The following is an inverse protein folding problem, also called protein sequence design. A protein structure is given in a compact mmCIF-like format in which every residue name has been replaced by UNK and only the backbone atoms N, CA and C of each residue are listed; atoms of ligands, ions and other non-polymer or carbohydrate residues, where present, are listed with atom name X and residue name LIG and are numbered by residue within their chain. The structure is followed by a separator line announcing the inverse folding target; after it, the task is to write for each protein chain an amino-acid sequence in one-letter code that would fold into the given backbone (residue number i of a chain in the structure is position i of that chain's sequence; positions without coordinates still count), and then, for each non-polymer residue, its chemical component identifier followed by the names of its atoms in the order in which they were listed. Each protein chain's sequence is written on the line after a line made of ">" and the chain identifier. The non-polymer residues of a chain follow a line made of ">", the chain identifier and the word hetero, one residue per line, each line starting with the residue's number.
data_IF_463229177550
#
_entry.id   IF_463229177550
#
_cell.length_a   1.000
_cell.length_b   1.000
_cell.length_c   1.000
_cell.angle_alpha   90.00
_cell.angle_beta   90.00
_cell.angle_gamma   90.00
#
_symmetry.space_group_name_H-M   'P 1'
#
loop_
_entity.id
_entity.type
_entity.pdbx_description
1 polymer ?
#
# COMPACT_ATOMS: atom_id res chain seq x y z
N UNK A 1 22.14 35.04 -46.57
CA UNK A 1 21.35 36.23 -45.84
C UNK A 1 20.28 35.94 -45.65
N UNK A 2 19.62 36.05 -44.41
CA UNK A 2 20.50 36.06 -43.44
C UNK A 2 20.02 34.94 -41.46
N UNK A 3 20.97 34.12 -41.20
CA UNK A 3 19.98 34.52 -40.20
C UNK A 3 19.92 34.79 -39.02
N UNK A 4 18.95 34.35 -38.17
CA UNK A 4 18.56 35.13 -37.16
C UNK A 4 19.01 34.18 -35.52
N UNK A 5 20.07 34.48 -35.01
CA UNK A 5 20.63 33.92 -33.97
C UNK A 5 19.60 34.38 -32.66
N UNK A 6 19.15 33.87 -31.74
CA UNK A 6 18.03 34.19 -30.82
C UNK A 6 19.25 33.84 -29.53
N UNK A 7 19.93 34.59 -29.01
CA UNK A 7 20.46 34.13 -27.63
C UNK A 7 19.64 34.92 -26.37
N UNK A 8 19.29 34.03 -25.47
CA UNK A 8 18.78 34.18 -24.48
C UNK A 8 20.20 34.47 -23.11
N UNK A 9 20.67 35.29 -22.57
CA UNK A 9 21.64 35.35 -21.55
C UNK A 9 21.34 34.75 -20.48
N UNK A 10 22.23 33.81 -19.48
CA UNK A 10 21.96 33.87 -17.93
C UNK A 10 21.98 34.91 -17.79
N UNK A 11 21.18 35.42 -16.50
CA UNK A 11 21.17 36.04 -15.22
C UNK A 11 21.08 35.26 -14.23
N UNK A 12 22.21 34.99 -13.31
CA UNK A 12 22.77 35.04 -11.96
C UNK A 12 22.27 36.03 -10.79
N UNK A 13 21.04 35.75 -10.24
CA UNK A 13 20.80 36.55 -8.78
C UNK A 13 21.16 35.69 -7.77
N UNK A 14 21.42 36.15 -6.54
CA UNK A 14 22.47 35.72 -5.68
C UNK A 14 21.05 35.36 -4.70
N UNK A 15 21.61 34.18 -3.82
CA UNK A 15 21.05 33.83 -3.04
C UNK A 15 20.75 34.50 -1.31
N UNK A 16 20.29 35.33 -1.39
CA UNK A 16 19.90 35.30 0.37
C UNK A 16 19.48 34.56 1.64
N UNK A 17 20.97 34.15 2.00
CA UNK A 17 20.56 33.54 3.69
C UNK A 17 19.92 34.10 4.55
N UNK A 18 18.64 33.84 5.01
CA UNK A 18 18.34 34.77 6.19
C UNK A 18 18.09 33.46 7.24
N UNK A 19 18.84 33.42 7.91
CA UNK A 19 18.89 32.21 9.55
C UNK A 19 18.31 32.97 10.05
N UNK A 20 16.84 32.16 10.44
CA UNK A 20 15.76 32.40 11.54
C UNK A 20 16.10 31.36 12.32
N UNK A 21 16.83 31.93 13.08
CA UNK A 21 16.67 31.50 14.91
C UNK A 21 15.23 31.10 15.28
N UNK A 22 14.81 29.57 15.27
CA UNK A 22 13.95 28.97 15.93
C UNK A 22 14.15 28.51 17.24
N UNK A 23 13.61 29.35 18.22
CA UNK A 23 14.14 29.24 19.72
C UNK A 23 12.73 27.98 19.96
N UNK A 24 13.11 26.67 20.40
CA UNK A 24 11.96 25.88 20.58
C UNK A 24 11.80 25.87 22.21
N UNK A 25 10.71 26.24 22.49
CA UNK A 25 10.16 26.29 24.07
C UNK A 25 9.52 24.77 24.45
N UNK A 26 10.30 24.07 25.09
CA UNK A 26 9.43 22.84 25.45
C UNK A 26 8.61 22.93 26.66
N UNK A 27 7.38 22.08 26.32
CA UNK A 27 6.62 21.99 28.00
C UNK A 27 7.16 21.06 28.82
N UNK A 28 7.08 21.74 30.16
CA UNK A 28 7.15 21.14 31.61
C UNK A 28 6.27 20.07 31.77
N UNK A 29 6.92 18.98 32.35
CA UNK A 29 5.98 17.83 32.70
C UNK A 29 4.71 18.31 33.87
N UNK A 30 3.95 17.66 33.78
CA UNK A 30 2.90 18.21 35.29
C UNK A 30 3.23 16.73 35.74
N UNK A 31 3.68 16.98 37.27
CA UNK A 31 3.56 15.94 38.02
C UNK A 31 2.31 15.42 38.60
N UNK A 32 1.65 13.99 38.57
CA UNK A 32 0.95 14.05 39.33
C UNK A 32 1.06 13.03 40.78
N UNK A 33 1.12 13.46 41.75
CA UNK A 33 0.91 12.86 43.15
C UNK A 33 0.18 11.63 43.35
N UNK A 34 0.83 10.58 43.32
CA UNK A 34 0.25 9.41 44.35
C UNK A 34 0.34 9.06 45.48
N UNK A 35 -0.47 9.08 45.82
CA UNK A 35 -0.95 8.91 47.99
C UNK A 35 -0.47 7.72 48.27
N UNK A 36 0.06 7.73 49.00
CA UNK A 36 0.59 5.99 49.94
C UNK A 36 -0.50 5.57 50.85
N UNK A 37 -0.47 4.60 50.63
CA UNK A 37 -0.93 3.79 52.05
C UNK A 37 -0.04 2.74 52.28
N UNK A 38 0.51 2.37 53.50
CA UNK A 38 1.58 1.77 54.22
C UNK A 38 1.21 0.12 54.60
N UNK A 39 2.06 -0.76 54.47
CA UNK A 39 1.45 -1.87 55.15
C UNK A 39 3.07 -2.62 55.80
N UNK A 40 3.47 -2.43 56.57
CA UNK A 40 4.98 -3.38 57.21
C UNK A 40 4.37 -4.32 57.77
N UNK A 41 5.21 -5.86 57.95
CA UNK A 41 5.64 -6.22 58.06
C UNK A 41 6.21 -7.38 58.26
N UNK A 42 7.07 -8.72 58.34
CA UNK A 42 8.68 -8.45 58.84
C UNK A 42 9.49 -10.05 58.30
N UNK A 43 10.18 -9.64 58.26
CA UNK A 43 11.47 -10.78 57.90
C UNK A 43 11.92 -11.06 59.47
N UNK A 44 12.03 -12.61 59.69
CA UNK A 44 12.70 -13.46 60.45
C UNK A 44 14.50 -13.74 60.03
N UNK A 45 14.88 -14.07 60.82
CA UNK A 45 16.56 -13.92 60.78
C UNK A 45 16.65 -15.50 61.97
N UNK A 46 17.55 -16.26 61.54
CA UNK A 46 17.97 -17.72 62.35
C UNK A 46 19.29 -17.61 62.04
N UNK A 47 19.99 -17.46 63.07
CA UNK A 47 21.85 -17.45 63.10
C UNK A 47 21.60 -18.67 63.61
N UNK A 48 22.42 -19.75 63.02
CA UNK A 48 22.67 -20.73 64.27
C UNK A 48 24.12 -21.51 63.64
N UNK A 49 25.18 -21.29 63.98
CA UNK A 49 26.27 -22.00 64.44
C UNK A 49 27.19 -22.31 63.64
N UNK A 50 28.44 -22.73 63.32
CA UNK A 50 29.40 -22.82 62.61
C UNK A 50 29.93 -24.36 63.13
N UNK A 51 29.89 -25.49 62.33
CA UNK A 51 31.25 -27.03 62.61
C UNK A 51 31.66 -26.63 61.57
N UNK A 52 33.27 -26.78 61.47
CA UNK A 52 34.18 -26.66 60.22
C UNK A 52 33.99 -28.39 59.90
N UNK A 53 33.96 -28.51 58.56
CA UNK A 53 34.70 -30.05 57.78
C UNK A 53 35.32 -29.67 57.15
N UNK A 54 36.58 -29.99 56.97
CA UNK A 54 37.49 -30.07 55.81
C UNK A 54 36.77 -31.36 54.69
N UNK A 55 36.54 -30.74 53.23
CA UNK A 55 36.36 -32.08 52.01
C UNK A 55 36.75 -31.68 51.27
N UNK A 56 37.49 -32.31 50.66
CA UNK A 56 38.67 -32.21 49.52
C UNK A 56 37.04 -31.91 48.02
N UNK A 57 37.66 -31.00 47.41
CA UNK A 57 36.84 -30.85 46.20
C UNK A 57 37.93 -31.34 44.98
N UNK A 58 37.69 -32.27 44.17
CA UNK A 58 37.67 -32.84 43.11
C UNK A 58 37.33 -31.83 42.25
N UNK A 59 38.50 -31.60 41.03
CA UNK A 59 37.83 -30.73 39.68
C UNK A 59 36.82 -31.24 39.29
N UNK A 60 35.99 -30.17 38.72
CA UNK A 60 34.44 -30.24 38.12
C UNK A 60 34.87 -29.85 36.67
N UNK A 61 34.11 -30.50 35.83
CA UNK A 61 34.26 -30.13 34.34
C UNK A 61 33.45 -29.16 34.24
N UNK A 62 34.06 -28.02 33.05
CA UNK A 62 33.15 -26.64 32.74
C UNK A 62 32.57 -27.22 31.74
N UNK A 63 31.39 -27.58 31.83
CA UNK A 63 30.82 -27.55 30.82
C UNK A 63 30.34 -26.33 30.27
N UNK A 64 31.29 -26.03 29.04
CA UNK A 64 30.44 -24.80 28.25
C UNK A 64 29.64 -24.97 27.39
N UNK A 65 28.46 -24.33 28.29
CA UNK A 65 27.40 -24.04 27.25
C UNK A 65 27.33 -23.60 26.06
N UNK A 66 27.60 -23.79 25.01
CA UNK A 66 27.64 -22.87 24.19
C UNK A 66 25.80 -22.86 23.58
N UNK A 67 25.13 -21.71 23.49
CA UNK A 67 24.09 -21.08 22.83
C UNK A 67 24.51 -21.46 21.73
N UNK A 68 24.05 -22.40 20.87
CA UNK A 68 23.90 -21.80 19.12
C UNK A 68 22.56 -21.07 19.21
N UNK A 69 22.68 -20.12 18.66
CA UNK A 69 21.58 -19.38 18.49
C UNK A 69 21.34 -20.05 16.96
N UNK A 70 20.04 -20.80 17.27
CA UNK A 70 19.21 -21.71 16.24
C UNK A 70 18.70 -20.22 15.52
N UNK A 71 19.57 -20.38 14.19
CA UNK A 71 18.75 -19.42 13.38
C UNK A 71 17.24 -19.68 13.24
N UNK A 72 15.95 -19.22 13.17
CA UNK A 72 15.46 -19.65 13.01
C UNK A 72 14.81 -19.48 11.65
N UNK A 73 14.70 -20.18 10.71
CA UNK A 73 14.32 -20.92 9.59
C UNK A 73 13.14 -19.82 9.12
N UNK A 74 13.05 -18.42 8.88
CA UNK A 74 12.15 -17.60 8.86
C UNK A 74 10.98 -18.51 7.90
N UNK A 75 9.63 -18.68 7.89
CA UNK A 75 8.94 -19.33 7.10
C UNK A 75 8.27 -18.16 6.22
N UNK A 76 8.86 -18.33 5.32
CA UNK A 76 8.24 -17.48 4.20
C UNK A 76 7.47 -17.72 3.41
N UNK A 77 6.27 -16.89 3.00
CA UNK A 77 4.98 -16.95 2.32
C UNK A 77 4.97 -18.43 1.34
N UNK A 78 4.22 -18.88 1.06
CA UNK A 78 3.82 -19.23 -0.26
C UNK A 78 3.91 -18.95 -1.66
N UNK A 79 3.04 -17.74 -1.16
CA UNK A 79 2.72 -17.13 -2.42
C UNK A 79 2.49 -15.30 -1.65
N UNK A 80 2.63 -14.24 -2.66
CA UNK A 80 2.06 -12.95 -2.41
C UNK A 80 0.92 -12.72 -3.60
N UNK A 81 -0.02 -12.50 -2.84
CA UNK A 81 -1.27 -11.88 -4.03
C UNK A 81 -1.77 -10.84 -3.69
N UNK A 82 -1.18 -9.67 -4.83
CA UNK A 82 -1.06 -8.52 -4.53
C UNK A 82 -2.81 -7.71 -4.97
N UNK A 83 -3.38 -6.57 -5.28
CA UNK A 83 -4.50 -6.24 -5.65
C UNK A 83 -3.62 -5.15 -6.42
N UNK A 84 -4.11 -4.83 -7.59
CA UNK A 84 -3.81 -3.60 -8.78
C UNK A 84 -3.93 -2.55 -8.14
N UNK A 85 -5.05 -2.05 -7.80
CA UNK A 85 -5.88 -0.35 -7.77
C UNK A 85 -5.59 0.00 -6.67
N UNK A 86 -4.98 0.93 -6.38
CA UNK A 86 -4.54 1.49 -4.90
C UNK A 86 -3.04 0.11 -4.15
N UNK A 87 -3.00 -0.41 -4.63
CA UNK A 87 -1.66 -1.75 -4.20
C UNK A 87 -0.39 -0.87 -5.58
N UNK A 88 -0.38 -1.45 -6.18
CA UNK A 88 0.54 -1.30 -7.40
C UNK A 88 1.12 0.20 -7.89
N UNK A 89 -0.88 0.56 -8.23
CA UNK A 89 -0.06 1.72 -8.45
C UNK A 89 -1.42 2.75 -7.24
N UNK A 90 -1.32 3.65 -7.39
CA UNK A 90 -2.29 4.69 -6.76
C UNK A 90 -3.27 5.29 -8.14
N UNK A 91 -4.04 4.24 -8.67
CA UNK A 91 -4.65 4.77 -9.92
C UNK A 91 -5.70 5.53 -10.43
N UNK A 92 -6.60 5.68 -8.72
CA UNK A 92 -7.63 6.37 -8.89
C UNK A 92 -6.87 8.36 -8.84
N UNK A 93 -5.87 8.08 -8.06
CA UNK A 93 -5.65 9.63 -7.41
C UNK A 93 -4.12 9.90 -8.48
N UNK A 94 -3.65 9.05 -9.36
CA UNK A 94 -2.55 9.25 -9.89
C UNK A 94 -2.75 8.87 -11.59
N UNK A 95 -2.99 8.62 -11.85
CA UNK A 95 -3.85 7.90 -13.24
C UNK A 95 -5.71 8.03 -13.44
N UNK A 96 -6.68 7.99 -13.29
CA UNK A 96 -7.58 8.34 -13.32
C UNK A 96 -8.14 9.60 -13.29
N UNK A 97 -7.58 10.61 -12.22
CA UNK A 97 -7.87 11.73 -11.93
C UNK A 97 -7.30 12.49 -13.19
N UNK A 98 -6.25 12.20 -13.26
CA UNK A 98 -4.82 12.74 -14.08
C UNK A 98 -5.48 12.67 -15.58
N UNK A 99 -5.72 11.59 -16.18
CA UNK A 99 -6.66 11.61 -17.47
C UNK A 99 -7.87 12.18 -17.62
N UNK A 100 -9.02 12.19 -16.21
CA UNK A 100 -9.80 12.78 -16.39
C UNK A 100 -9.40 14.78 -16.40
N UNK A 101 -8.50 14.91 -16.05
CA UNK A 101 -8.00 16.81 -16.17
C UNK A 101 -7.22 16.91 -17.27
N UNK A 102 -7.05 15.71 -17.96
CA UNK A 102 -6.16 15.86 -19.16
C UNK A 102 -7.21 15.78 -20.13
N UNK A 103 -8.47 15.23 -20.21
CA UNK A 103 -9.74 15.05 -20.89
C UNK A 103 -10.22 16.65 -20.75
N UNK A 104 -10.20 17.04 -20.36
CA UNK A 104 -11.13 19.01 -19.33
C UNK A 104 -10.50 19.46 -19.75
N UNK A 105 -8.51 19.58 -20.34
CA UNK A 105 -7.84 20.27 -20.86
C UNK A 105 -7.63 19.90 -22.60
N UNK A 106 -7.64 18.95 -22.95
CA UNK A 106 -7.90 18.71 -24.19
C UNK A 106 -9.15 19.39 -25.13
N UNK A 107 -10.11 19.48 -24.22
CA UNK A 107 -11.85 19.78 -24.37
C UNK A 107 -11.87 21.24 -24.33
N UNK A 108 -10.68 22.14 -23.82
CA UNK A 108 -10.85 23.14 -23.09
C UNK A 108 -12.39 23.67 -22.44
N UNK A 109 -12.46 22.69 -21.13
CA UNK A 109 -13.53 22.48 -20.43
C UNK A 109 -13.65 23.82 -19.24
N UNK A 110 -12.00 24.41 -18.94
CA UNK A 110 -11.59 25.12 -17.41
C UNK A 110 -12.58 24.63 -16.40
N UNK A 111 -11.93 22.81 -16.31
CA UNK A 111 -12.65 22.37 -15.24
C UNK A 111 -11.04 21.63 -14.90
N UNK A 112 -10.84 21.30 -13.65
CA UNK A 112 -9.86 20.56 -12.94
C UNK A 112 -10.26 19.56 -11.57
N UNK A 113 -10.20 18.66 -11.77
CA UNK A 113 -10.39 17.96 -9.84
C UNK A 113 -9.02 17.72 -9.36
N UNK A 114 -9.23 18.45 -8.21
CA UNK A 114 -8.01 18.12 -8.02
C UNK A 114 -7.90 16.77 -6.97
N UNK A 115 -7.06 16.42 -6.06
CA UNK A 115 -7.12 15.20 -5.00
C UNK A 115 -8.52 15.34 -4.31
N UNK A 116 -8.23 15.99 -3.34
CA UNK A 116 -9.41 16.29 -2.38
C UNK A 116 -11.04 16.12 -2.97
N UNK A 117 -11.55 17.15 -4.15
CA UNK A 117 -12.58 16.96 -4.96
C UNK A 117 -12.65 15.78 -5.58
N UNK A 118 -12.26 15.43 -6.11
CA UNK A 118 -12.06 13.75 -6.73
C UNK A 118 -11.75 12.63 -5.56
N UNK A 119 -11.66 12.80 -4.87
CA UNK A 119 -12.23 11.58 -3.63
C UNK A 119 -13.58 11.80 -3.39
N UNK A 120 -14.29 12.95 -3.24
CA UNK A 120 -15.10 13.27 -2.90
C UNK A 120 -16.15 12.83 -4.12
N UNK A 121 -15.90 12.77 -5.14
CA UNK A 121 -16.55 12.56 -6.45
C UNK A 121 -15.99 11.55 -6.37
N UNK A 122 -15.19 10.54 -5.70
CA UNK A 122 -15.17 8.67 -6.44
C UNK A 122 -16.97 7.76 -5.13
N UNK A 123 -17.52 8.45 -4.26
CA UNK A 123 -18.51 8.10 -3.76
C UNK A 123 -19.64 8.07 -4.67
N UNK A 124 -19.42 9.08 -6.04
CA UNK A 124 -20.63 8.69 -6.70
C UNK A 124 -19.64 7.69 -7.85
N UNK A 125 -20.59 6.28 -8.35
CA UNK A 125 -20.47 5.33 -8.30
C UNK A 125 -20.04 5.51 -10.27
N UNK A 126 -19.13 5.22 -11.06
CA UNK A 126 -19.13 5.31 -12.29
C UNK A 126 -18.43 6.80 -13.23
N UNK A 127 -17.56 6.36 -13.84
CA UNK A 127 -16.55 7.94 -14.31
C UNK A 127 -17.97 8.71 -15.01
N UNK A 128 -18.96 8.57 -16.00
CA UNK A 128 -19.93 9.07 -16.55
C UNK A 128 -20.76 9.34 -15.96
N UNK A 129 -21.58 9.23 -14.68
CA UNK A 129 -22.25 9.77 -13.72
C UNK A 129 -21.67 10.68 -12.63
N UNK A 130 -20.22 10.48 -12.43
CA UNK A 130 -19.40 11.15 -11.79
C UNK A 130 -19.45 12.57 -12.47
N UNK A 131 -19.23 12.59 -13.98
CA UNK A 131 -19.14 14.20 -14.28
C UNK A 131 -20.39 14.60 -14.78
N UNK A 132 -21.40 13.57 -14.72
CA UNK A 132 -22.52 14.16 -15.15
C UNK A 132 -23.21 15.26 -13.47
N UNK A 133 -22.90 14.02 -12.98
CA UNK A 133 -23.31 14.95 -11.64
C UNK A 133 -22.86 16.55 -10.90
N UNK A 134 -21.35 16.15 -11.47
CA UNK A 134 -20.52 17.07 -11.18
C UNK A 134 -20.78 18.44 -12.09
N UNK A 135 -21.43 18.51 -13.21
CA UNK A 135 -21.81 19.36 -14.02
C UNK A 135 -23.29 19.84 -13.52
N UNK A 136 -24.16 18.91 -13.26
CA UNK A 136 -25.34 19.08 -12.76
C UNK A 136 -25.22 20.22 -11.63
N UNK A 137 -24.32 19.98 -10.61
CA UNK A 137 -23.78 20.53 -9.77
C UNK A 137 -23.17 22.36 -9.80
N UNK A 138 -22.60 21.87 -10.46
CA UNK A 138 -21.27 23.17 -10.97
C UNK A 138 -21.83 24.00 -11.70
N UNK A 139 -22.76 23.59 -12.56
CA UNK A 139 -22.77 23.91 -14.22
C UNK A 139 -22.36 23.23 -15.16
N UNK A 140 -23.32 22.93 -16.50
CA UNK A 140 -22.13 22.61 -17.16
C UNK A 140 -21.22 23.33 -18.42
N UNK A 141 -20.39 23.12 -18.78
CA UNK A 141 -19.20 24.20 -19.78
C UNK A 141 -19.94 24.52 -20.92
N UNK A 142 -19.41 25.67 -20.71
CA UNK A 142 -20.51 26.31 -22.18
C UNK A 142 -20.04 25.79 -23.57
N UNK A 143 -19.06 25.02 -23.76
CA UNK A 143 -19.23 24.00 -25.20
C UNK A 143 -19.81 23.01 -24.87
N UNK A 144 -20.36 22.61 -23.90
CA UNK A 144 -21.29 21.52 -23.63
C UNK A 144 -22.73 21.78 -24.21
N UNK A 145 -23.32 20.64 -24.64
CA UNK A 145 -24.36 20.95 -25.69
C UNK A 145 -26.04 21.08 -24.58
N UNK A 146 -27.05 21.76 -25.10
CA UNK A 146 -28.08 22.12 -24.45
C UNK A 146 -29.02 20.92 -24.13
N UNK A 147 -29.14 19.95 -24.91
CA UNK A 147 -30.25 18.92 -24.79
C UNK A 147 -29.50 18.04 -23.99
N UNK A 148 -30.71 17.43 -23.22
CA UNK A 148 -30.21 16.18 -22.64
C UNK A 148 -29.29 14.96 -23.28
N UNK A 149 -29.88 14.33 -24.42
CA UNK A 149 -29.76 13.23 -25.09
C UNK A 149 -28.31 13.84 -25.87
N UNK A 150 -27.68 14.94 -26.12
CA UNK A 150 -26.61 15.56 -26.70
C UNK A 150 -25.77 15.38 -25.68
N UNK A 151 -26.16 15.99 -24.43
CA UNK A 151 -25.62 15.84 -22.98
C UNK A 151 -25.23 14.60 -22.82
N UNK A 152 -25.94 13.23 -22.78
CA UNK A 152 -25.40 11.78 -22.77
C UNK A 152 -24.20 11.54 -23.57
N UNK A 153 -24.50 11.89 -25.14
CA UNK A 153 -23.14 11.59 -26.00
C UNK A 153 -21.88 12.70 -25.61
N UNK A 154 -22.15 13.63 -25.50
CA UNK A 154 -21.06 14.64 -24.79
C UNK A 154 -20.47 13.58 -23.43
N UNK A 155 -20.89 13.34 -22.64
CA UNK A 155 -20.17 12.70 -20.90
C UNK A 155 -19.44 11.27 -22.15
N UNK A 156 -20.42 10.45 -22.77
CA UNK A 156 -19.97 9.26 -23.54
C UNK A 156 -18.71 9.48 -24.34
N UNK A 157 -18.28 10.83 -25.15
CA UNK A 157 -17.10 11.25 -25.57
C UNK A 157 -16.28 11.19 -24.66
N UNK A 158 -16.45 12.11 -23.41
CA UNK A 158 -15.48 12.62 -22.74
C UNK A 158 -14.79 11.26 -21.86
N UNK A 159 -15.90 10.45 -21.61
CA UNK A 159 -15.68 9.07 -20.90
C UNK A 159 -14.38 7.90 -21.79
N UNK A 160 -14.94 7.76 -22.86
CA UNK A 160 -13.85 7.54 -23.93
C UNK A 160 -12.50 7.49 -24.03
N UNK A 161 -12.65 8.86 -24.21
CA UNK A 161 -11.22 9.71 -24.26
C UNK A 161 -10.30 9.46 -23.01
N UNK A 162 -11.03 9.76 -21.92
CA UNK A 162 -10.73 9.79 -20.51
C UNK A 162 -9.96 8.09 -20.92
N UNK A 163 -10.63 7.38 -21.14
CA UNK A 163 -10.44 5.69 -20.93
C UNK A 163 -9.18 5.68 -22.01
N UNK A 164 -9.26 6.28 -22.86
CA UNK A 164 -7.96 6.11 -23.83
C UNK A 164 -6.48 6.86 -23.32
N UNK A 165 -6.55 8.17 -22.98
CA UNK A 165 -5.63 8.77 -21.74
C UNK A 165 -5.09 7.77 -20.71
N UNK A 166 -6.05 7.57 -20.38
CA UNK A 166 -5.75 6.64 -19.14
C UNK A 166 -5.10 5.19 -19.28
N UNK A 167 -5.01 4.30 -20.69
CA UNK A 167 -4.05 3.22 -20.86
C UNK A 167 -2.75 3.94 -21.37
N UNK A 168 -2.82 5.46 -22.27
CA UNK A 168 -2.02 5.97 -22.69
C UNK A 168 -0.97 6.35 -21.81
N UNK A 169 -1.54 6.92 -20.62
CA UNK A 169 -0.45 6.83 -19.15
C UNK A 169 0.12 5.41 -18.79
N UNK A 170 -0.17 4.66 -18.88
CA UNK A 170 0.24 3.21 -18.72
C UNK A 170 1.34 2.62 -19.69
N UNK A 171 0.83 2.81 -20.81
CA UNK A 171 1.86 2.17 -21.85
C UNK A 171 2.86 3.31 -21.95
N UNK A 172 2.94 4.68 -21.76
CA UNK A 172 4.27 5.76 -21.56
C UNK A 172 4.94 5.26 -20.32
N UNK A 173 4.95 4.58 -19.20
CA UNK A 173 5.08 4.75 -17.92
C UNK A 173 5.20 5.79 -17.40
N UNK A 174 3.86 6.80 -16.94
CA UNK A 174 3.98 8.15 -16.62
C UNK A 174 2.94 7.78 -15.43
N UNK A 175 2.63 6.52 -15.07
CA UNK A 175 2.05 6.25 -13.59
C UNK A 175 2.83 5.74 -12.72
N UNK A 176 3.39 6.02 -11.94
CA UNK A 176 4.66 5.92 -10.88
C UNK A 176 3.76 4.32 -10.13
N UNK A 177 4.95 3.09 -10.16
CA UNK A 177 4.62 2.11 -8.65
C UNK A 177 4.29 3.39 -7.39
N UNK A 178 3.78 2.43 -6.65
CA UNK A 178 3.57 3.19 -5.54
C UNK A 178 4.88 2.24 -4.86
N UNK A 179 5.39 3.32 -4.07
CA UNK A 179 6.97 2.68 -3.17
C UNK A 179 7.29 1.49 -2.90
N UNK A 180 7.99 0.90 -2.81
CA UNK A 180 8.56 -0.68 -2.13
C UNK A 180 8.09 -1.91 -3.24
N UNK A 181 6.83 -1.27 -3.92
CA UNK A 181 6.20 -2.61 -5.14
C UNK A 181 7.18 -3.67 -5.78
N UNK A 182 7.77 -2.87 -6.60
CA UNK A 182 8.96 -3.80 -7.05
C UNK A 182 10.02 -4.43 -6.64
N UNK A 183 10.64 -3.31 -5.46
CA UNK A 183 11.29 -4.15 -4.46
C UNK A 183 10.88 -5.70 -3.94
N UNK A 184 9.66 -5.66 -3.12
CA UNK A 184 9.05 -7.19 -2.67
C UNK A 184 8.38 -7.98 -3.60
N UNK A 185 8.17 -7.37 -4.97
CA UNK A 185 7.94 -8.25 -5.94
C UNK A 185 9.69 -9.58 -6.11
N UNK A 186 10.45 -8.04 -6.26
CA UNK A 186 11.99 -8.99 -6.43
C UNK A 186 12.08 -9.99 -5.46
N UNK A 187 11.82 -9.41 -4.20
CA UNK A 187 12.23 -10.18 -3.03
C UNK A 187 11.23 -12.02 -3.47
N UNK A 188 10.65 -11.52 -3.40
CA UNK A 188 9.44 -12.47 -3.67
C UNK A 188 10.00 -13.55 -4.81
N UNK A 189 10.28 -13.26 -6.21
CA UNK A 189 10.42 -14.18 -6.66
C UNK A 189 11.72 -14.69 -6.95
N UNK A 190 12.78 -14.06 -6.25
CA UNK A 190 14.35 -14.21 -6.26
C UNK A 190 14.31 -15.45 -4.70
N UNK A 191 13.12 -15.55 -4.39
CA UNK A 191 12.75 -16.68 -3.07
C UNK A 191 12.12 -17.88 -3.48
N UNK A 192 11.58 -17.71 -4.76
CA UNK A 192 10.73 -18.58 -5.29
C UNK A 192 9.73 -18.63 -4.89
N UNK A 193 8.86 -17.64 -4.26
CA UNK A 193 7.43 -17.20 -3.76
C UNK A 193 7.25 -16.88 -4.58
N UNK A 194 5.80 -17.17 -5.45
CA UNK A 194 4.84 -17.22 -5.94
C UNK A 194 4.26 -15.86 -6.15
N UNK A 195 4.13 -15.04 -7.17
CA UNK A 195 3.42 -14.02 -7.44
C UNK A 195 2.19 -13.70 -8.59
N UNK A 196 0.91 -13.37 -7.59
CA UNK A 196 -0.34 -13.26 -8.44
C UNK A 196 -0.80 -12.23 -7.87
N UNK A 197 -1.23 -11.04 -9.41
CA UNK A 197 -2.36 -9.66 -9.24
C UNK A 197 -3.96 -10.07 -9.06
N UNK A 198 -4.70 -9.81 -8.27
CA UNK A 198 -6.07 -10.39 -7.82
C UNK A 198 -6.41 -8.71 -7.52
N UNK A 199 -7.66 -8.67 -8.80
CA UNK A 199 -8.75 -7.24 -9.24
C UNK A 199 -9.60 -7.77 -9.19
N UNK A 200 -10.49 -6.81 -9.04
CA UNK A 200 -11.51 -6.34 -9.89
C UNK A 200 -12.15 -5.61 -10.96
N UNK A 201 -10.49 -4.89 -11.17
CA UNK A 201 -10.72 -4.49 -12.56
C UNK A 201 -10.57 -5.15 -13.77
N UNK A 202 -10.63 -4.33 -15.25
CA UNK A 202 -10.81 -5.15 -16.04
C UNK A 202 -9.31 -5.65 -16.72
N UNK A 203 -9.10 -6.86 -17.05
CA UNK A 203 -8.10 -7.69 -17.19
C UNK A 203 -7.24 -6.84 -18.49
N UNK A 204 -7.30 -6.07 -19.28
CA UNK A 204 -6.95 -5.08 -20.26
C UNK A 204 -5.77 -3.93 -19.43
N UNK A 205 -6.74 -3.29 -18.46
CA UNK A 205 -6.12 -2.57 -17.64
C UNK A 205 -4.87 -3.21 -17.08
N UNK A 206 -5.17 -3.99 -15.75
CA UNK A 206 -4.01 -4.78 -14.80
C UNK A 206 -3.17 -5.32 -15.73
N UNK A 207 -3.23 -5.99 -16.85
CA UNK A 207 -2.19 -6.30 -17.66
C UNK A 207 -1.05 -5.74 -18.33
N UNK A 208 -1.42 -4.33 -18.79
CA UNK A 208 -1.12 -3.12 -18.93
C UNK A 208 -0.21 -2.49 -18.19
N UNK A 209 -0.91 -2.41 -16.72
CA UNK A 209 0.29 -2.01 -15.73
C UNK A 209 0.81 -3.03 -15.11
N UNK A 210 1.25 -4.69 -15.12
CA UNK A 210 1.95 -5.17 -14.80
C UNK A 210 2.96 -5.60 -15.78
N UNK A 211 2.59 -5.33 -17.20
CA UNK A 211 3.32 -5.37 -18.64
C UNK A 211 4.43 -4.59 -18.93
N UNK A 212 3.76 -2.96 -18.48
CA UNK A 212 4.23 -1.68 -18.49
C UNK A 212 5.14 -1.11 -17.68
N UNK A 213 4.53 -1.21 -16.41
CA UNK A 213 5.29 -0.85 -15.02
C UNK A 213 6.09 -1.13 -14.36
N UNK A 214 5.68 -2.84 -14.13
CA UNK A 214 6.35 -3.97 -13.46
C UNK A 214 7.60 -4.87 -15.05
N UNK A 215 7.35 -4.40 -15.93
CA UNK A 215 8.08 -4.69 -17.01
C UNK A 215 8.21 -6.04 -17.51
N UNK A 216 8.39 -6.69 -18.80
CA UNK A 216 8.19 -7.88 -18.85
C UNK A 216 9.04 -9.00 -18.17
N UNK A 217 10.11 -9.03 -17.64
CA UNK A 217 10.40 -10.13 -17.16
C UNK A 217 10.11 -10.13 -15.60
N UNK A 218 9.43 -9.20 -15.05
CA UNK A 218 8.23 -9.71 -14.04
C UNK A 218 6.64 -10.43 -14.47
N UNK A 219 6.57 -9.47 -15.57
CA UNK A 219 5.51 -9.81 -15.80
C UNK A 219 4.80 -11.30 -16.34
N UNK A 220 5.99 -11.86 -16.53
CA UNK A 220 5.98 -13.74 -17.44
C UNK A 220 6.06 -14.68 -15.96
N UNK A 221 6.57 -13.68 -14.59
CA UNK A 221 6.32 -14.41 -13.48
C UNK A 221 5.34 -14.18 -12.75
N UNK A 222 4.45 -13.16 -13.08
CA UNK A 222 3.08 -12.51 -12.22
C UNK A 222 1.78 -13.50 -12.97
N UNK A 223 1.34 -13.89 -11.97
CA UNK A 223 -0.56 -14.44 -12.33
C UNK A 223 -1.00 -13.47 -12.15
N UNK A 224 -2.01 -12.99 -13.54
CA UNK A 224 -3.09 -11.84 -13.35
C UNK A 224 -4.42 -12.86 -13.03
N UNK A 225 -5.29 -12.34 -11.91
CA UNK A 225 -6.58 -12.57 -11.78
C UNK A 225 -7.55 -11.94 -11.63
N UNK A 226 -8.36 -10.80 -13.30
CA UNK A 226 -8.91 -9.72 -13.20
C UNK A 226 -10.11 -9.49 -13.82
N UNK A 227 -11.34 -8.87 -13.22
CA UNK A 227 -12.65 -8.59 -13.97
C UNK A 227 -13.66 -10.04 -13.98
N UNK A 228 -14.11 -10.46 -14.85
CA UNK A 228 -15.26 -10.97 -14.79
C UNK A 228 -14.65 -12.61 -15.11
N UNK A 229 -13.48 -12.87 -14.61
CA UNK A 229 -13.10 -13.79 -14.62
C UNK A 229 -13.46 -14.81 -12.96
N UNK A 230 -14.37 -14.37 -12.43
CA UNK A 230 -15.24 -15.00 -11.26
C UNK A 230 -16.11 -13.93 -11.44
N UNK A 231 -17.18 -14.91 -11.09
CA UNK A 231 -18.61 -14.50 -11.19
C UNK A 231 -19.41 -13.16 -9.80
N UNK A 232 -18.38 -13.71 -8.40
CA UNK A 232 -18.79 -12.51 -7.29
C UNK A 232 -17.55 -11.23 -7.15
N UNK A 233 -17.58 -10.28 -7.11
CA UNK A 233 -16.20 -9.22 -6.94
C UNK A 233 -16.16 -9.38 -5.66
N UNK A 234 -14.88 -9.03 -5.19
CA UNK A 234 -14.81 -8.53 -3.69
C UNK A 234 -15.83 -7.91 -2.96
N UNK A 235 -16.45 -7.85 -1.41
CA UNK A 235 -15.65 -8.83 -0.84
C UNK A 235 -15.72 -10.17 -0.75
N UNK A 236 -16.47 -10.71 -2.08
CA UNK A 236 -16.06 -12.29 -2.05
C UNK A 236 -15.00 -13.00 -2.31
N UNK A 237 -14.96 -13.96 -1.85
CA UNK A 237 -13.34 -14.33 -1.65
C UNK A 237 -12.63 -14.94 -2.68
N UNK A 238 -14.09 -15.01 -3.59
CA UNK A 238 -13.62 -16.26 -5.20
C UNK A 238 -12.57 -15.23 -5.41
N UNK A 239 -11.58 -14.37 -5.87
CA UNK A 239 -10.47 -14.18 -7.11
C UNK A 239 -9.76 -14.27 -6.13
N UNK A 240 -8.95 -14.40 -4.80
CA UNK A 240 -7.82 -14.82 -4.28
C UNK A 240 -8.15 -16.27 -3.76
N UNK A 241 -9.14 -16.63 -3.27
CA UNK A 241 -9.46 -18.53 -3.61
C UNK A 241 -9.15 -19.00 -4.93
N UNK A 242 -9.37 -18.45 -6.47
CA UNK A 242 -9.09 -18.61 -7.35
C UNK A 242 -7.41 -18.62 -7.74
N UNK A 243 -6.88 -17.51 -6.84
CA UNK A 243 -5.59 -17.07 -7.47
C UNK A 243 -4.76 -18.12 -6.70
N UNK A 244 -4.90 -18.55 -5.47
CA UNK A 244 -4.22 -19.62 -4.49
C UNK A 244 -4.22 -20.84 -4.95
N UNK A 245 -5.62 -21.57 -5.34
CA UNK A 245 -5.82 -22.51 -6.16
C UNK A 245 -5.18 -22.80 -7.55
N UNK A 246 -4.91 -21.83 -7.84
CA UNK A 246 -4.30 -22.05 -9.74
C UNK A 246 -2.45 -21.63 -9.01
N UNK A 247 -2.42 -20.87 -8.50
CA UNK A 247 -1.09 -21.07 -7.83
C UNK A 247 -0.60 -22.46 -7.67
N UNK A 248 -1.33 -23.30 -7.05
CA UNK A 248 -1.19 -24.49 -5.95
C UNK A 248 -0.53 -24.49 -5.22
N UNK A 249 -1.39 -23.78 -3.93
CA UNK A 249 -0.53 -23.11 -2.35
C UNK A 249 -1.88 -23.17 -1.68
N UNK A 250 -2.08 -23.33 -0.66
CA UNK A 250 -2.59 -23.14 0.32
C UNK A 250 -3.00 -21.93 1.08
N UNK A 251 -4.11 -20.85 0.93
CA UNK A 251 -4.84 -20.15 1.17
C UNK A 251 -4.08 -19.48 2.39
N UNK A 252 -3.67 -20.16 3.30
CA UNK A 252 -3.21 -19.95 5.05
C UNK A 252 -2.02 -20.15 5.24
N UNK A 253 -1.05 -20.10 3.71
CA UNK A 253 0.08 -19.95 3.49
C UNK A 253 0.90 -18.55 2.62
N UNK A 254 -0.76 -18.26 2.14
CA UNK A 254 -0.37 -16.75 1.47
C UNK A 254 -0.64 -15.44 2.26
N UNK A 255 0.06 -15.09 1.83
CA UNK A 255 0.18 -12.65 2.14
C UNK A 255 -0.83 -12.20 1.13
N UNK A 256 -1.49 -11.37 1.44
CA UNK A 256 -2.61 -10.28 0.38
C UNK A 256 -1.98 -9.36 0.93
N UNK A 257 -1.86 -8.40 0.16
CA UNK A 257 -1.42 -7.07 -0.33
C UNK A 257 -2.74 -5.97 -0.32
N UNK A 258 -3.27 -5.44 0.21
CA UNK A 258 -4.49 -4.88 -0.06
C UNK A 258 -4.80 -3.28 0.45
N UNK A 259 -5.48 -2.62 -0.36
CA UNK A 259 -5.69 -0.98 0.11
C UNK A 259 -6.94 -0.88 0.82
N UNK A 260 -8.20 -1.39 0.46
CA UNK A 260 -9.35 -1.35 0.82
C UNK A 260 -9.85 -2.42 1.60
N UNK A 261 -10.95 -2.32 2.62
CA UNK A 261 -11.78 -2.45 3.84
C UNK A 261 -12.26 -3.84 2.81
N UNK A 262 -12.94 -3.34 1.72
CA UNK A 262 -13.57 -4.49 0.66
C UNK A 262 -12.84 -5.45 0.43
N UNK A 263 -11.46 -5.09 0.15
CA UNK A 263 -10.48 -6.09 -0.37
C UNK A 263 -9.83 -6.89 0.80
N UNK A 264 -9.66 -6.24 2.21
CA UNK A 264 -9.06 -7.29 2.76
C UNK A 264 -10.77 -7.97 3.37
N UNK A 265 -11.56 -7.87 3.34
CA UNK A 265 -12.60 -8.35 3.54
C UNK A 265 -12.80 -9.54 3.00
N UNK A 266 -12.46 -9.62 1.74
CA UNK A 266 -12.39 -10.73 0.56
C UNK A 266 -10.95 -11.58 0.91
N UNK A 267 -9.67 -10.96 1.46
CA UNK A 267 -8.71 -11.35 1.98
C UNK A 267 -8.79 -12.53 2.94
N UNK A 268 -9.54 -12.20 4.25
CA UNK A 268 -10.06 -12.77 5.31
C UNK A 268 -11.00 -13.75 4.97
N UNK A 269 -11.68 -13.45 4.37
CA UNK A 269 -13.13 -14.79 3.92
C UNK A 269 -12.00 -15.72 2.78
N UNK A 270 -11.25 -15.59 2.00
CA UNK A 270 -10.24 -16.65 1.54
C UNK A 270 -9.22 -17.22 2.89
N UNK A 271 -9.20 -16.87 3.67
CA UNK A 271 -8.70 -17.88 5.00
C UNK A 271 -6.95 -17.55 4.94
N UNK A 272 -6.80 -15.93 4.22
CA UNK A 272 -5.22 -15.49 4.17
C UNK A 272 -4.98 -14.57 5.31
N UNK A 273 -3.71 -13.77 5.14
CA UNK A 273 -3.17 -12.80 5.99
C UNK A 273 -3.12 -12.04 5.17
N UNK A 274 -3.41 -10.66 5.20
CA UNK A 274 -3.55 -9.61 4.74
C UNK A 274 -2.65 -8.17 5.39
N UNK A 275 -2.11 -7.72 4.74
CA UNK A 275 -1.43 -6.69 4.82
C UNK A 275 -2.00 -5.34 4.16
N UNK A 276 -2.47 -4.42 5.03
CA UNK A 276 -2.90 -2.90 4.19
C UNK A 276 -1.86 -2.30 3.94
N UNK A 277 -1.90 -1.38 2.94
CA UNK A 277 -1.22 -0.46 2.59
C UNK A 277 -2.19 0.91 2.06
N UNK A 278 -2.65 1.52 2.78
CA UNK A 278 -2.98 2.65 2.75
C UNK A 278 -3.10 3.36 1.36
N UNK A 279 -4.22 3.34 0.43
CA UNK A 279 -4.12 4.33 -0.60
C UNK A 279 -4.56 5.67 -0.33
N UNK A 280 -4.42 6.32 -1.84
CA UNK A 280 -5.04 7.89 -1.73
C UNK A 280 -6.05 8.41 -1.37
N UNK A 281 -7.18 7.34 -1.54
CA UNK A 281 -8.66 7.73 -1.05
C UNK A 281 -9.27 6.26 -0.20
N UNK A 282 -8.62 5.33 0.52
CA UNK A 282 -9.46 4.43 1.60
C UNK A 282 -8.56 4.66 2.60
N UNK A 283 -7.66 5.73 3.13
CA UNK A 283 -6.77 5.78 4.22
C UNK A 283 -7.70 5.80 5.31
N UNK A 284 -9.02 6.48 5.41
CA UNK A 284 -9.80 6.65 6.03
C UNK A 284 -10.90 5.59 6.81
N UNK A 285 -10.66 4.62 5.71
CA UNK A 285 -11.94 2.87 6.28
C UNK A 285 -11.36 2.23 7.20
N UNK A 286 -12.06 1.31 7.40
CA UNK A 286 -12.14 0.27 8.51
C UNK A 286 -11.13 -1.01 8.23
N UNK A 287 -10.00 -0.74 8.96
CA UNK A 287 -8.90 -1.93 8.51
C UNK A 287 -8.45 -2.80 9.89
N UNK A 288 -9.81 -2.80 11.10
CA UNK A 288 -9.18 -3.79 11.92
C UNK A 288 -9.19 -4.81 12.08
N UNK A 289 -9.51 -5.34 11.24
CA UNK A 289 -9.63 -6.94 10.71
C UNK A 289 -8.02 -7.51 9.87
N UNK A 290 -6.89 -6.61 9.64
CA UNK A 290 -6.18 -6.71 9.07
C UNK A 290 -5.07 -7.29 9.92
N UNK A 291 -3.94 -7.46 9.52
CA UNK A 291 -2.79 -8.68 10.07
C UNK A 291 -2.02 -7.99 10.26
N UNK A 292 -1.68 -6.49 9.02
CA UNK A 292 -1.12 -5.64 9.59
C UNK A 292 -1.35 -4.06 8.82
N UNK A 293 -1.20 -2.71 9.18
CA UNK A 293 -1.85 -1.56 8.03
C UNK A 293 -0.41 -0.59 8.01
N UNK A 294 0.00 0.07 7.15
CA UNK A 294 0.74 1.05 6.38
C UNK A 294 0.59 1.97 5.71
N UNK A 295 1.57 2.91 5.60
CA UNK A 295 1.02 4.24 4.83
C UNK A 295 1.68 3.33 3.14
N UNK A 296 2.76 2.67 3.21
CA UNK A 296 3.24 2.06 1.82
C UNK A 296 4.11 0.55 2.19
N UNK A 297 4.72 0.18 0.98
CA UNK A 297 5.84 -0.64 1.15
C UNK A 297 6.94 -0.14 1.54
N UNK A 298 7.42 0.63 1.05
CA UNK A 298 8.25 1.43 1.12
C UNK A 298 9.69 0.59 0.48
N UNK A 299 11.24 1.75 -0.14
CA UNK A 299 12.15 1.42 -0.30
C UNK A 299 13.46 2.19 0.66
N UNK A 300 14.69 1.06 1.02
CA UNK A 300 15.11 2.00 1.90
C UNK A 300 15.66 3.19 1.59
N UNK A 301 15.90 4.33 2.40
CA UNK A 301 15.66 3.64 3.94
C UNK A 301 14.87 4.20 4.31
N UNK A 302 13.58 4.64 3.96
CA UNK A 302 12.24 4.54 4.43
C UNK A 302 11.29 3.15 4.23
N UNK A 303 11.66 1.80 4.47
CA UNK A 303 11.18 0.51 4.33
C UNK A 303 10.42 0.36 5.40
N UNK A 304 8.85 -0.20 5.16
CA UNK A 304 7.82 -0.05 6.17
C UNK A 304 7.84 -1.40 6.17
N UNK A 305 8.17 -2.50 5.61
CA UNK A 305 8.03 -3.88 5.44
C UNK A 305 8.03 -4.67 4.21
N UNK A 306 9.17 -5.91 4.42
CA UNK A 306 9.54 -6.57 3.50
C UNK A 306 9.41 -7.85 3.63
N UNK A 307 9.41 -9.05 2.29
CA UNK A 307 9.35 -10.44 2.13
C UNK A 307 9.48 -10.94 3.56
N UNK A 308 10.36 -10.82 4.64
CA UNK A 308 10.84 -11.76 5.73
C UNK A 308 9.48 -11.11 6.68
N UNK A 309 9.13 -9.85 6.88
CA UNK A 309 8.16 -9.53 7.78
C UNK A 309 6.64 -10.65 6.83
N UNK A 310 6.64 -10.75 5.47
CA UNK A 310 5.82 -11.13 5.19
C UNK A 310 5.21 -12.49 5.70
N UNK A 311 6.35 -13.24 5.75
CA UNK A 311 6.57 -14.27 6.65
C UNK A 311 6.48 -14.74 8.04
N UNK A 312 6.98 -13.24 8.57
CA UNK A 312 6.63 -13.50 10.14
C UNK A 312 4.81 -13.65 10.96
N UNK A 313 4.41 -12.85 9.54
CA UNK A 313 2.89 -13.11 9.93
C UNK A 313 2.19 -14.27 9.99
N UNK A 314 3.15 -15.18 8.89
CA UNK A 314 2.17 -16.52 9.13
C UNK A 314 2.68 -17.31 10.51
N UNK A 315 3.40 -17.10 11.17
CA UNK A 315 3.90 -17.78 12.43
C UNK A 315 3.24 -17.76 13.25
N UNK A 316 1.83 -18.73 13.52
CA UNK A 316 0.49 -18.31 14.40
C UNK A 316 0.81 -17.87 15.91
N UNK A 317 0.21 -16.52 16.07
CA UNK A 317 0.17 -16.38 17.35
C UNK A 317 -1.36 -17.17 17.77
N UNK A 318 -1.51 -18.40 18.49
CA UNK A 318 -2.26 -18.85 19.03
C UNK A 318 -2.19 -18.26 20.40
N UNK A 319 -3.53 -17.58 21.24
CA UNK A 319 -3.58 -17.53 22.52
C UNK A 319 -3.77 -18.85 23.46
N UNK A 320 -2.98 -19.72 23.97
CA UNK A 320 -3.51 -20.59 24.31
C UNK A 320 -4.56 -20.69 25.53
#
# INVERSE_FOLDING_TARGET
>A
MASTVISFSSATSPVFSQTKNCTIASPRPHERTLSSSLLRTKTSIHKTTMTTRTRHLSMRDRCVVTCSATSSSSVLPSALLFDCDGVLVDTEKDGHRVSFNDTFAERELDVTWDVDLYGELLKIGGGKERMTAYFNKTGWPEKAPKSEEERKEFIASLHKRKTELFMALIEKKLLPLRPGVAKLIDQALAKGVKVAVCSTSNEKAVSAIVSCLLGPERSEKIKIFAGDVVPRKKPDPAIYVLGASTLGVEPSSCVVVEDSAIGLAAAKAAGMKCIVTKSGYTADEDFLNADAVFDYIGDPPEERFDLAFCGSLLEKQFVS
#
